data_IF_819054967650
#
_entry.id   IF_819054967650
#
_cell.length_a   1.000
_cell.length_b   1.000
_cell.length_c   1.000
_cell.angle_alpha   90.00
_cell.angle_beta   90.00
_cell.angle_gamma   90.00
#
_symmetry.space_group_name_H-M   'P 1'
#
loop_
_entity.id
_entity.type
_entity.pdbx_description
1 polymer ?
#
# COMPACT_ATOMS: atom_id res chain seq x y z
N UNK A 1 -17.51 18.85 0.29
CA UNK A 1 -17.26 17.50 0.17
C UNK A 1 -17.01 17.16 2.14
N UNK A 2 -17.77 16.28 2.40
CA UNK A 2 -17.88 15.72 3.48
C UNK A 2 -17.02 14.60 4.17
N UNK A 3 -16.31 14.82 4.86
CA UNK A 3 -15.08 13.82 4.60
C UNK A 3 -15.41 12.49 5.47
N UNK A 4 -16.52 12.68 6.42
CA UNK A 4 -17.19 11.68 6.72
C UNK A 4 -17.81 10.88 5.87
N UNK A 5 -18.29 11.38 4.97
CA UNK A 5 -18.91 10.44 4.27
C UNK A 5 -18.21 9.59 3.61
N UNK A 6 -17.35 10.53 2.68
CA UNK A 6 -16.47 9.47 1.90
C UNK A 6 -15.64 8.65 2.83
N UNK A 7 -15.42 8.62 3.98
CA UNK A 7 -14.71 7.61 4.87
C UNK A 7 -15.34 6.31 4.78
N UNK A 8 -17.03 6.88 5.38
CA UNK A 8 -17.99 5.71 5.81
C UNK A 8 -18.44 4.99 4.09
N UNK A 9 -18.72 5.92 2.82
CA UNK A 9 -18.60 4.88 1.82
C UNK A 9 -17.60 3.61 1.57
N UNK A 10 -16.07 4.45 2.01
CA UNK A 10 -15.15 3.79 1.87
C UNK A 10 -15.05 2.12 2.01
N UNK A 11 -15.39 2.66 3.81
CA UNK A 11 -15.46 1.43 4.60
C UNK A 11 -16.86 0.38 4.29
N UNK A 12 -17.37 1.18 3.94
CA UNK A 12 -19.10 0.16 3.32
C UNK A 12 -18.57 -0.69 1.96
N UNK A 13 -17.46 0.23 0.87
CA UNK A 13 -17.13 -0.69 0.01
C UNK A 13 -15.98 -1.75 -0.02
N UNK A 14 -14.98 -1.04 1.06
CA UNK A 14 -13.60 -1.91 1.16
C UNK A 14 -13.77 -3.04 2.29
N UNK A 15 -14.48 -2.66 3.08
CA UNK A 15 -14.74 -3.46 4.64
C UNK A 15 -13.48 -2.75 5.86
N UNK A 16 -13.19 -1.63 5.36
CA UNK A 16 -11.82 -1.19 5.95
C UNK A 16 -11.92 0.63 5.75
N UNK A 17 -11.64 1.32 7.09
CA UNK A 17 -11.35 2.73 7.15
C UNK A 17 -10.45 3.23 5.77
N UNK A 18 -10.56 4.47 5.48
CA UNK A 18 -9.54 4.78 4.85
C UNK A 18 -8.04 4.86 4.92
N UNK A 19 -8.06 5.42 6.30
CA UNK A 19 -7.20 5.26 7.44
C UNK A 19 -6.73 3.73 7.64
N UNK A 20 -7.27 3.15 7.93
CA UNK A 20 -6.77 1.27 8.40
C UNK A 20 -6.12 0.83 6.62
N UNK A 21 -6.78 1.43 5.80
CA UNK A 21 -6.18 0.90 4.34
C UNK A 21 -4.96 1.89 4.17
N UNK A 22 -4.49 2.91 4.34
CA UNK A 22 -3.76 3.61 4.37
C UNK A 22 -2.64 3.20 5.20
N UNK A 23 -3.02 2.67 6.50
CA UNK A 23 -1.98 2.01 7.41
C UNK A 23 -1.36 1.34 6.49
N UNK A 24 -2.06 0.08 6.09
CA UNK A 24 -1.92 -1.02 5.32
C UNK A 24 -0.60 -1.34 4.21
N UNK A 25 -1.31 0.03 3.33
CA UNK A 25 -0.11 0.25 2.21
C UNK A 25 1.66 0.74 3.04
N UNK A 26 1.30 1.95 4.25
CA UNK A 26 2.64 2.16 4.66
C UNK A 26 3.70 0.93 5.30
N UNK A 27 2.81 -0.10 6.15
CA UNK A 27 3.40 -1.23 6.52
C UNK A 27 4.09 -2.16 5.82
N UNK A 28 3.35 -2.42 4.29
CA UNK A 28 3.70 -3.06 3.31
C UNK A 28 5.14 -2.74 3.15
N UNK A 29 5.00 -1.29 2.59
CA UNK A 29 6.40 -0.26 1.98
C UNK A 29 7.41 -0.63 2.74
N UNK A 30 7.15 -0.15 4.48
CA UNK A 30 7.80 -1.03 5.27
C UNK A 30 8.58 -1.89 5.29
N UNK A 31 7.98 -3.45 5.04
CA UNK A 31 8.26 -4.85 4.86
C UNK A 31 9.61 -4.44 4.00
N UNK A 32 9.02 -4.17 2.13
CA UNK A 32 9.63 -4.35 1.61
C UNK A 32 11.39 -3.78 1.77
N UNK A 33 11.43 -2.54 2.48
CA UNK A 33 12.32 -1.75 2.82
C UNK A 33 13.21 -2.66 4.06
N UNK A 34 12.82 -3.53 5.00
CA UNK A 34 13.26 -4.08 5.98
C UNK A 34 14.20 -5.33 5.65
N UNK A 35 12.96 -5.79 4.42
CA UNK A 35 13.77 -7.10 3.64
C UNK A 35 15.21 -6.61 2.82
N UNK A 36 14.53 -5.43 1.83
CA UNK A 36 15.52 -5.04 0.60
C UNK A 36 16.69 -4.57 1.10
N UNK A 37 16.79 -3.72 2.15
CA UNK A 37 17.59 -2.00 2.81
C UNK A 37 18.04 -2.76 4.13
N UNK A 38 19.76 -2.24 4.21
CA UNK A 38 20.05 -2.23 5.55
C UNK A 38 19.86 -0.82 6.45
N UNK A 39 18.41 -0.42 5.95
CA UNK A 39 18.61 1.18 6.50
C UNK A 39 17.67 0.98 8.14
N UNK A 40 18.56 1.98 8.96
CA UNK A 40 17.61 1.66 10.06
C UNK A 40 16.27 1.80 10.21
N UNK A 41 15.63 1.02 11.28
CA UNK A 41 14.00 1.15 11.40
C UNK A 41 13.39 2.01 11.61
N UNK A 42 13.93 3.67 12.65
CA UNK A 42 13.81 4.71 12.69
C UNK A 42 13.58 5.25 11.34
N UNK A 43 14.56 5.40 10.40
CA UNK A 43 14.76 6.09 8.99
C UNK A 43 13.40 4.98 8.14
N UNK A 44 13.07 3.78 8.28
CA UNK A 44 12.03 3.04 7.35
C UNK A 44 11.14 3.69 7.78
N UNK A 45 10.56 3.57 9.10
CA UNK A 45 9.57 4.44 9.93
C UNK A 45 8.87 5.55 9.54
N UNK A 46 10.10 6.07 9.30
CA UNK A 46 9.67 8.12 8.53
C UNK A 46 9.45 7.99 7.07
N UNK A 47 10.30 7.22 6.66
CA UNK A 47 10.11 6.97 4.95
C UNK A 47 9.29 6.66 4.71
N UNK A 48 8.29 5.71 5.51
CA UNK A 48 7.01 5.19 5.28
C UNK A 48 5.82 6.31 5.40
N UNK A 49 6.21 7.23 5.77
CA UNK A 49 5.12 8.46 6.74
C UNK A 49 4.21 8.34 8.19
N UNK A 50 5.35 6.95 8.99
CA UNK A 50 4.74 7.05 10.48
C UNK A 50 5.56 8.47 11.09
N UNK A 51 4.36 8.78 11.53
CA UNK A 51 5.05 10.04 12.83
C UNK A 51 6.10 9.97 13.52
N UNK A 52 5.64 8.52 14.23
CA UNK A 52 7.27 8.59 15.23
C UNK A 52 7.58 6.99 15.03
N UNK A 53 9.02 6.90 15.47
CA UNK A 53 9.16 4.80 15.51
C UNK A 53 7.93 4.14 16.53
N UNK A 54 7.96 4.59 17.79
CA UNK A 54 6.75 4.43 18.62
C UNK A 54 5.68 3.67 18.18
N UNK A 55 5.12 4.66 17.07
CA UNK A 55 3.75 4.38 16.52
C UNK A 55 3.71 3.51 15.11
N UNK A 56 5.15 3.49 14.60
CA UNK A 56 5.33 2.24 13.50
C UNK A 56 5.40 1.11 13.96
N UNK A 57 5.97 0.71 15.56
CA UNK A 57 6.36 -0.35 16.16
C UNK A 57 5.31 -1.25 16.51
N UNK A 58 4.20 -0.19 17.24
CA UNK A 58 3.21 -0.31 18.09
C UNK A 58 2.18 -1.05 16.69
N UNK A 59 2.02 -0.74 15.56
CA UNK A 59 1.32 -0.94 14.26
C UNK A 59 1.72 -2.06 13.82
N UNK A 60 3.21 -2.29 13.23
CA UNK A 60 4.01 -3.20 12.81
C UNK A 60 3.80 -4.56 13.65
N UNK A 61 3.84 -4.31 15.19
CA UNK A 61 3.51 -5.87 16.06
C UNK A 61 1.58 -5.96 15.72
N UNK A 62 1.02 -5.12 15.36
CA UNK A 62 -0.43 -5.45 15.81
C UNK A 62 -0.05 -6.20 14.62
N UNK A 63 -0.10 -6.58 13.55
CA UNK A 63 -0.40 -6.42 12.35
C UNK A 63 0.36 -8.01 11.34
N UNK A 64 1.70 -7.99 12.14
CA UNK A 64 3.00 -8.91 11.99
C UNK A 64 3.20 -9.82 13.19
N UNK A 65 2.63 -9.26 14.49
CA UNK A 65 3.05 -10.05 15.69
C UNK A 65 4.44 -10.03 15.87
N UNK A 66 5.45 -9.60 15.37
CA UNK A 66 6.65 -9.43 14.79
C UNK A 66 7.35 -8.20 15.58
N UNK A 67 8.44 -7.71 15.62
CA UNK A 67 8.87 -6.26 15.39
C UNK A 67 9.63 -6.14 14.40
N UNK A 68 9.57 -5.18 13.90
CA UNK A 68 10.50 -4.83 12.78
C UNK A 68 11.95 -5.62 12.27
N UNK A 69 12.55 -4.78 13.57
CA UNK A 69 14.04 -5.77 13.84
C UNK A 69 13.66 -7.54 13.78
N UNK A 70 13.35 -8.03 14.64
CA UNK A 70 12.90 -9.63 14.23
C UNK A 70 12.46 -10.08 12.90
N UNK A 71 11.43 -9.18 12.32
CA UNK A 71 11.49 -9.42 11.05
C UNK A 71 12.13 -9.53 10.10
N UNK A 72 13.13 -8.65 9.72
CA UNK A 72 14.48 -8.41 8.88
C UNK A 72 15.13 -9.62 9.54
N UNK A 73 15.38 -9.78 10.68
CA UNK A 73 15.84 -11.08 11.10
C UNK A 73 15.62 -12.18 10.39
N UNK A 74 14.25 -12.23 10.71
CA UNK A 74 13.77 -14.19 10.11
C UNK A 74 14.25 -13.53 9.03
N UNK A 75 13.53 -12.68 7.97
CA UNK A 75 13.48 -12.83 6.52
C UNK A 75 14.93 -12.91 6.05
N UNK A 76 15.79 -12.69 6.80
CA UNK A 76 17.59 -12.64 6.18
C UNK A 76 17.78 -14.55 6.62
N UNK A 77 17.45 -15.07 7.38
CA UNK A 77 17.58 -16.31 8.00
C UNK A 77 16.69 -17.02 6.91
N UNK A 78 15.88 -16.98 6.77
CA UNK A 78 14.88 -17.88 5.72
C UNK A 78 15.30 -17.65 4.24
N UNK A 79 16.12 -16.67 4.07
CA UNK A 79 16.82 -16.01 2.40
C UNK A 79 15.33 -15.95 1.53
N UNK A 80 14.24 -15.43 2.34
CA UNK A 80 13.12 -15.18 2.05
C UNK A 80 13.61 -13.42 1.28
N UNK A 81 13.80 -13.38 -0.32
CA UNK A 81 13.19 -12.40 -1.02
C UNK A 81 11.92 -12.25 -1.23
N UNK A 82 11.39 -11.50 -0.22
CA UNK A 82 9.86 -11.32 -0.23
C UNK A 82 9.31 -11.30 -1.11
N UNK A 83 8.37 -12.39 -1.40
CA UNK A 83 7.48 -12.80 -2.63
C UNK A 83 6.20 -11.91 -2.38
N UNK A 84 5.98 -11.00 -3.19
CA UNK A 84 4.67 -10.23 -3.29
C UNK A 84 3.48 -10.65 -2.81
N UNK A 85 3.94 -12.15 -2.67
CA UNK A 85 2.56 -13.19 -2.68
C UNK A 85 1.46 -12.87 -1.30
N UNK A 86 2.72 -12.79 -0.38
CA UNK A 86 1.88 -12.40 1.31
C UNK A 86 1.21 -11.70 1.54
N UNK A 87 0.87 -10.79 0.67
CA UNK A 87 0.52 -8.89 0.90
C UNK A 87 -1.46 -9.15 0.32
N UNK A 88 -1.76 -10.27 -0.56
CA UNK A 88 -2.91 -10.21 -0.91
C UNK A 88 -3.75 -10.52 0.50
N UNK A 89 -2.87 -11.03 1.45
CA UNK A 89 -4.27 -11.77 3.09
C UNK A 89 -3.72 -10.23 3.73
N UNK A 90 -3.01 -9.86 3.49
CA UNK A 90 -2.78 -8.31 4.64
C UNK A 90 -3.80 -7.14 3.53
N UNK A 91 -4.00 -7.22 2.54
CA UNK A 91 -4.91 -6.04 1.28
C UNK A 91 -5.82 -7.26 0.64
N UNK A 92 -6.78 -7.28 1.56
CA UNK A 92 -7.93 -8.51 0.63
C UNK A 92 -8.85 -7.29 -0.51
N UNK A 93 -8.60 -6.76 -0.67
CA UNK A 93 -8.90 -5.65 -1.58
C UNK A 93 -8.10 -5.45 -3.12
N UNK A 94 -8.75 -5.99 -4.32
CA UNK A 94 -8.51 -5.80 -5.29
C UNK A 94 -7.93 -4.17 -5.75
N UNK A 95 -6.77 -3.83 -6.52
CA UNK A 95 -6.67 -2.37 -7.04
C UNK A 95 -7.81 -2.01 -7.63
N UNK A 96 -8.32 -3.11 -8.35
CA UNK A 96 -9.73 -2.51 -8.98
C UNK A 96 -10.46 -2.26 -8.74
N UNK A 97 -11.66 -2.86 -7.21
CA UNK A 97 -12.32 -2.47 -6.45
C UNK A 97 -11.95 -0.91 -5.67
N UNK A 98 -10.90 -0.81 -5.78
CA UNK A 98 -10.47 0.84 -5.42
C UNK A 98 -10.95 1.51 -6.40
N UNK A 99 -9.94 1.41 -7.39
CA UNK A 99 -10.30 2.29 -8.13
C UNK A 99 -11.77 2.72 -8.64
N UNK A 100 -12.37 1.48 -8.52
CA UNK A 100 -14.41 1.71 -8.86
C UNK A 100 -14.89 2.40 -7.67
N UNK A 101 -14.26 2.70 -6.40
CA UNK A 101 -14.85 3.12 -4.79
C UNK A 101 -14.24 4.69 -5.33
N UNK A 102 -13.27 5.14 -5.69
CA UNK A 102 -12.37 5.91 -5.74
C UNK A 102 -13.15 6.84 -6.70
N UNK A 103 -13.53 6.20 -8.06
CA UNK A 103 -14.68 6.54 -9.26
C UNK A 103 -15.65 6.78 -8.90
N UNK A 104 -16.34 6.53 -7.81
CA UNK A 104 -17.84 6.74 -7.65
C UNK A 104 -18.14 7.40 -6.61
N UNK A 105 -16.48 7.71 -5.59
CA UNK A 105 -17.25 9.03 -4.64
C UNK A 105 -16.20 10.34 -5.00
N UNK A 106 -16.12 10.46 -6.34
CA UNK A 106 -15.76 11.54 -6.95
C UNK A 106 -17.09 12.07 -7.59
N UNK A 107 -17.82 13.47 -7.26
CA UNK A 107 -18.56 14.27 -7.66
C UNK A 107 -18.67 14.18 -8.90
N UNK A 108 -19.84 13.93 -9.78
CA UNK A 108 -20.21 13.50 -10.77
C UNK A 108 -20.67 15.21 -11.18
N UNK A 109 -19.17 15.92 -11.19
CA UNK A 109 -19.91 16.77 -12.27
C UNK A 109 -19.66 17.14 -13.46
N UNK A 110 -20.19 17.72 -14.78
CA UNK A 110 -20.07 17.65 -16.11
C UNK A 110 -19.25 17.90 -16.54
N UNK A 111 -17.90 18.08 -16.03
CA UNK A 111 -16.31 18.31 -16.30
C UNK A 111 -15.74 17.50 -17.41
N UNK A 112 -15.36 16.92 -18.67
CA UNK A 112 -14.95 16.42 -19.40
C UNK A 112 -13.63 16.94 -19.75
N UNK A 113 -13.28 17.87 -18.59
CA UNK A 113 -11.42 17.97 -18.79
C UNK A 113 -11.10 17.17 -17.41
N UNK A 114 -11.88 16.28 -16.26
CA UNK A 114 -11.02 16.04 -15.16
C UNK A 114 -11.33 14.70 -15.45
N UNK A 115 -11.94 13.93 -16.55
CA UNK A 115 -12.12 12.68 -16.97
C UNK A 115 -11.26 12.55 -17.99
N UNK A 116 -11.10 13.17 -18.82
CA UNK A 116 -9.37 13.52 -19.73
C UNK A 116 -8.08 13.47 -18.88
N UNK A 117 -8.23 14.00 -17.42
CA UNK A 117 -7.09 13.73 -16.83
C UNK A 117 -6.78 12.57 -15.66
N UNK A 118 -8.14 11.91 -15.58
CA UNK A 118 -8.63 10.67 -15.59
C UNK A 118 -7.95 9.33 -15.93
N UNK A 119 -8.10 10.20 -17.15
CA UNK A 119 -8.17 8.63 -18.56
C UNK A 119 -6.36 8.55 -18.29
N UNK A 120 -5.76 10.04 -18.57
CA UNK A 120 -4.47 10.18 -18.55
C UNK A 120 -3.70 9.58 -17.59
N UNK A 121 -4.41 9.59 -16.57
CA UNK A 121 -3.74 9.18 -15.29
C UNK A 121 -3.68 7.95 -15.00
N UNK A 122 -4.53 6.92 -15.07
CA UNK A 122 -4.93 5.68 -15.57
C UNK A 122 -4.11 4.92 -16.65
N UNK A 123 -4.24 5.71 -17.69
CA UNK A 123 -3.05 5.03 -18.81
C UNK A 123 -1.39 5.11 -18.03
N UNK A 124 -1.32 5.91 -17.47
CA UNK A 124 0.12 6.47 -16.57
C UNK A 124 0.70 5.21 -15.69
N UNK A 125 -0.76 5.10 -14.98
CA UNK A 125 -1.02 3.94 -13.38
C UNK A 125 -0.96 2.33 -14.48
N UNK A 126 -1.47 2.39 -15.60
CA UNK A 126 -1.46 0.80 -16.76
C UNK A 126 0.36 0.96 -17.13
N UNK A 127 0.57 1.95 -17.54
CA UNK A 127 1.81 1.95 -17.85
C UNK A 127 3.12 1.25 -17.06
N UNK A 128 3.12 2.45 -15.96
CA UNK A 128 4.51 2.06 -14.60
C UNK A 128 4.07 0.48 -14.48
N UNK A 129 2.94 0.12 -14.15
CA UNK A 129 2.28 -1.38 -13.98
C UNK A 129 2.74 -2.36 -14.74
N UNK A 130 2.80 -2.07 -16.05
CA UNK A 130 3.47 -3.02 -17.19
C UNK A 130 4.70 -3.14 -17.36
N UNK A 131 5.53 -1.94 -16.87
CA UNK A 131 6.87 -1.93 -16.52
C UNK A 131 7.52 -2.94 -15.25
N UNK A 132 7.02 -2.61 -14.20
CA UNK A 132 6.82 -3.54 -12.91
C UNK A 132 6.75 -4.98 -13.45
N UNK A 133 5.88 -4.90 -13.92
CA UNK A 133 6.08 -6.61 -14.37
C UNK A 133 6.71 -7.16 -15.15
N UNK A 134 7.15 -6.73 -16.24
CA UNK A 134 8.93 -6.35 -17.05
C UNK A 134 9.61 -6.78 -15.99
N UNK A 135 10.23 -6.33 -14.74
CA UNK A 135 10.78 -6.06 -14.24
C UNK A 135 10.95 -7.04 -13.15
N UNK A 136 9.90 -7.69 -12.21
CA UNK A 136 9.58 -8.96 -11.82
C UNK A 136 9.61 -9.74 -12.50
N UNK A 137 9.56 -10.00 -14.02
CA UNK A 137 9.86 -11.21 -14.37
C UNK A 137 11.32 -11.41 -14.81
N UNK A 138 11.99 -10.33 -14.87
CA UNK A 138 13.30 -10.23 -15.15
C UNK A 138 14.27 -11.03 -13.65
N UNK A 139 13.65 -10.22 -12.63
CA UNK A 139 14.20 -11.00 -11.34
C UNK A 139 13.58 -12.24 -11.31
N UNK A 140 12.56 -13.08 -11.32
CA UNK A 140 12.23 -14.01 -11.49
C UNK A 140 13.22 -15.42 -12.11
N UNK A 141 14.05 -15.06 -13.10
CA UNK A 141 14.79 -15.78 -14.28
C UNK A 141 15.65 -15.08 -13.87
#
# INVERSE_FOLDING_TARGET
YNVNYTSQFFKRQLGVSFLEYLLRLRLREATVRLVNSEDGVAHIASSCGFADIKAFNVAFKKHFHTTPSEYRKQAKELGRKTKLHDWKEIISTQEEDIIEVLQSCLPYEHDTRHKLELEEANQKLQDVRAQLEVVVRKLQG
#
